data_IF_222877544980
#
_entry.id   IF_222877544980
#
_cell.length_a   1.000
_cell.length_b   1.000
_cell.length_c   1.000
_cell.angle_alpha   90.00
_cell.angle_beta   90.00
_cell.angle_gamma   90.00
#
_symmetry.space_group_name_H-M   'P 1'
#
loop_
_entity.id
_entity.type
_entity.pdbx_description
1 polymer ?
#
# COMPACT_ATOMS: atom_id res chain seq x y z
N UNK A 1 20.12 -24.17 -9.81
CA UNK A 1 19.71 -22.79 -9.24
C UNK A 1 20.54 -22.38 -8.26
N UNK A 2 21.48 -21.40 -7.68
CA UNK A 2 22.41 -20.49 -7.26
C UNK A 2 21.77 -20.48 -5.98
N UNK A 3 22.21 -21.01 -4.83
CA UNK A 3 21.57 -20.37 -3.62
C UNK A 3 22.64 -19.11 -3.10
N UNK A 4 21.70 -18.48 -3.34
CA UNK A 4 22.23 -16.86 -1.99
C UNK A 4 20.23 -16.86 -1.41
N UNK A 5 20.36 -17.31 -0.01
CA UNK A 5 20.64 -17.01 1.30
C UNK A 5 20.20 -17.51 2.18
N UNK A 6 20.47 -17.54 3.65
CA UNK A 6 19.77 -18.11 4.60
C UNK A 6 18.76 -17.56 4.91
N UNK A 7 18.23 -16.13 3.95
CA UNK A 7 17.44 -15.41 4.45
C UNK A 7 15.94 -15.19 3.83
N UNK A 8 14.67 -14.91 4.16
CA UNK A 8 13.58 -15.12 3.64
C UNK A 8 13.15 -13.51 3.49
N UNK A 9 12.93 -12.88 2.17
CA UNK A 9 12.69 -11.50 2.40
C UNK A 9 11.56 -11.30 2.08
N UNK A 10 10.94 -10.33 2.98
CA UNK A 10 9.22 -10.64 3.60
C UNK A 10 9.19 -8.46 2.62
N UNK A 11 8.22 -8.86 2.06
CA UNK A 11 7.78 -7.06 1.50
C UNK A 11 6.83 -6.46 2.38
N UNK A 12 7.49 -5.35 2.78
CA UNK A 12 6.44 -4.03 3.24
C UNK A 12 6.06 -3.44 2.40
N UNK A 13 4.75 -3.56 3.18
CA UNK A 13 3.54 -2.28 1.65
C UNK A 13 2.76 -1.39 2.58
N UNK A 14 2.99 0.00 2.07
CA UNK A 14 2.45 0.68 2.38
C UNK A 14 0.57 1.35 1.38
N UNK A 15 -0.18 0.81 2.33
CA UNK A 15 -1.18 1.01 1.80
C UNK A 15 -1.60 2.78 2.62
N UNK A 16 -0.82 3.64 2.12
CA UNK A 16 -1.40 5.01 2.23
C UNK A 16 -3.00 5.01 1.27
N UNK A 17 -3.64 5.36 1.72
CA UNK A 17 -5.34 5.78 0.82
C UNK A 17 -5.52 7.37 1.16
N UNK A 18 -4.68 7.83 0.45
CA UNK A 18 -4.93 9.55 0.38
C UNK A 18 -6.51 9.79 0.22
N UNK A 19 -7.23 8.66 -0.42
CA UNK A 19 -8.15 8.94 -1.30
C UNK A 19 -9.66 9.33 0.20
N UNK A 20 -9.68 8.65 1.01
CA UNK A 20 -10.67 9.22 2.30
C UNK A 20 -10.43 10.52 2.44
N UNK A 21 -9.27 11.58 2.39
CA UNK A 21 -9.27 12.79 2.83
C UNK A 21 -9.55 13.43 1.23
N UNK A 22 -9.93 12.98 0.57
CA UNK A 22 -10.54 14.05 -0.74
C UNK A 22 -12.41 14.24 -0.33
N UNK A 23 -12.42 15.59 -0.43
CA UNK A 23 -13.25 16.25 -0.72
C UNK A 23 -14.52 15.04 -0.96
N UNK A 24 -15.53 15.38 -0.26
CA UNK A 24 -16.74 14.60 -1.13
C UNK A 24 -17.54 15.59 -1.98
N UNK A 25 -17.14 16.71 -2.03
CA UNK A 25 -17.88 17.38 -3.56
C UNK A 25 -16.33 17.81 -4.42
N UNK A 26 -17.26 18.41 -5.78
CA UNK A 26 -15.88 18.71 -6.39
C UNK A 26 -15.58 19.68 -5.72
N UNK A 27 -13.68 19.95 -5.66
CA UNK A 27 -12.89 21.38 -4.95
C UNK A 27 -11.52 20.91 -5.27
N UNK A 28 -10.87 22.17 -4.58
CA UNK A 28 -8.85 21.91 -4.41
C UNK A 28 -8.91 21.20 -3.25
N UNK A 29 -8.20 20.13 -4.10
CA UNK A 29 -7.10 19.10 -2.71
C UNK A 29 -5.45 19.44 -3.41
N UNK A 30 -5.30 18.98 -2.09
CA UNK A 30 -3.88 18.79 -2.26
C UNK A 30 -3.11 17.67 -2.33
N UNK A 31 -2.14 17.23 -2.99
CA UNK A 31 -1.87 15.86 -3.59
C UNK A 31 -0.14 15.87 -2.83
N UNK A 32 -0.02 14.46 -2.38
CA UNK A 32 1.76 14.90 -2.39
C UNK A 32 2.57 13.49 -2.97
N UNK A 33 2.84 13.84 -3.79
CA UNK A 33 4.31 13.00 -5.21
C UNK A 33 4.88 11.92 -3.70
N UNK A 34 4.64 10.80 -4.06
CA UNK A 34 5.00 9.95 -3.09
C UNK A 34 6.63 9.51 -3.50
N UNK A 35 7.05 10.07 -4.36
CA UNK A 35 8.43 9.58 -4.97
C UNK A 35 9.12 10.92 -4.53
N UNK A 36 8.91 12.21 -5.12
CA UNK A 36 9.12 13.26 -4.98
C UNK A 36 8.89 13.95 -3.55
N UNK A 37 8.11 13.65 -3.07
CA UNK A 37 7.53 14.61 -1.76
C UNK A 37 7.05 15.88 -2.47
N UNK A 38 6.56 16.20 -3.29
CA UNK A 38 6.63 17.55 -3.62
C UNK A 38 5.18 17.72 -3.79
N UNK A 39 4.16 18.98 -3.26
CA UNK A 39 3.01 18.80 -3.22
C UNK A 39 2.26 19.87 -4.41
N UNK A 40 1.06 19.62 -4.65
CA UNK A 40 0.72 19.64 -5.90
C UNK A 40 -1.18 20.08 -5.71
N UNK A 41 -1.17 20.99 -5.84
CA UNK A 41 -3.02 21.27 -5.73
C UNK A 41 -3.46 20.92 -7.36
N UNK A 42 -5.17 19.97 -7.17
CA UNK A 42 -5.37 19.37 -8.30
C UNK A 42 -7.06 19.62 -7.73
N UNK A 43 -7.89 20.06 -8.89
CA UNK A 43 -8.83 19.91 -8.74
C UNK A 43 -9.99 18.42 -8.43
N UNK A 44 -10.66 18.26 -8.09
CA UNK A 44 -11.01 16.96 -7.58
C UNK A 44 -12.56 17.09 -8.06
N UNK A 45 -12.91 15.94 -8.90
CA UNK A 45 -14.09 16.12 -8.89
C UNK A 45 -14.90 14.14 -8.58
N UNK A 46 -16.24 14.43 -7.80
CA UNK A 46 -16.66 12.93 -7.70
C UNK A 46 -16.00 11.61 -8.76
N UNK A 47 -15.57 11.90 -9.96
CA UNK A 47 -15.62 10.72 -10.92
C UNK A 47 -14.34 10.24 -10.96
N UNK A 48 -13.69 11.55 -10.54
CA UNK A 48 -11.61 11.37 -10.87
C UNK A 48 -11.70 10.18 -9.13
N UNK A 49 -12.03 10.92 -8.20
CA UNK A 49 -12.23 10.33 -6.85
C UNK A 49 -12.39 8.84 -6.74
N UNK A 50 -13.70 8.70 -7.85
CA UNK A 50 -14.11 6.78 -8.08
C UNK A 50 -13.55 6.57 -8.91
N UNK A 51 -12.99 6.88 -9.93
CA UNK A 51 -11.72 5.94 -10.59
C UNK A 51 -10.42 5.75 -10.00
N UNK A 52 -9.71 6.94 -8.83
CA UNK A 52 -8.91 6.72 -8.59
C UNK A 52 -8.76 5.52 -7.37
N UNK A 53 -10.05 5.75 -6.57
CA UNK A 53 -10.42 4.49 -5.67
C UNK A 53 -10.40 2.91 -6.62
N UNK A 54 -10.79 3.14 -7.73
CA UNK A 54 -10.68 1.53 -8.50
C UNK A 54 -9.55 0.99 -9.22
N UNK A 55 -8.85 2.40 -9.31
CA UNK A 55 -7.50 2.14 -9.67
C UNK A 55 -6.45 1.55 -8.28
N UNK A 56 -6.55 1.86 -7.13
CA UNK A 56 -5.96 1.65 -6.31
C UNK A 56 -6.19 0.30 -5.63
N UNK A 57 -7.59 0.10 -5.86
CA UNK A 57 -7.86 -1.73 -5.81
C UNK A 57 -7.77 -2.37 -6.18
N UNK A 58 -7.57 -2.20 -7.59
CA UNK A 58 -7.10 -2.34 -9.31
C UNK A 58 -5.95 -3.44 -8.85
N UNK A 59 -4.80 -1.89 -8.56
CA UNK A 59 -3.40 -2.35 -8.03
C UNK A 59 -2.82 -3.18 -7.05
N UNK A 60 -3.71 -2.93 -5.91
CA UNK A 60 -3.66 -4.30 -3.99
C UNK A 60 -4.37 -5.60 -4.94
N UNK A 61 -4.72 -5.47 -5.41
CA UNK A 61 -5.50 -6.80 -6.12
C UNK A 61 -4.57 -7.50 -6.68
N UNK A 62 -3.76 -6.91 -7.69
CA UNK A 62 -2.84 -7.50 -8.82
C UNK A 62 -1.56 -7.42 -8.08
N UNK A 63 -1.12 -6.46 -6.79
CA UNK A 63 0.17 -7.00 -6.38
C UNK A 63 0.05 -7.95 -5.37
N UNK A 64 -1.39 -8.65 -4.59
CA UNK A 64 -1.50 -9.65 -4.11
C UNK A 64 -1.88 -11.24 -4.49
N UNK A 65 -2.51 -10.83 -5.65
CA UNK A 65 -2.01 -11.84 -7.05
C UNK A 65 -0.82 -12.10 -7.23
N UNK A 66 -0.13 -10.89 -7.37
CA UNK A 66 1.50 -11.81 -7.83
C UNK A 66 2.60 -12.22 -6.27
N UNK A 67 2.09 -12.01 -5.24
CA UNK A 67 2.73 -12.12 -3.66
C UNK A 67 2.00 -13.72 -3.90
N UNK A 68 1.01 -14.05 -3.74
CA UNK A 68 0.58 -15.50 -4.04
C UNK A 68 0.82 -16.20 -4.80
N UNK A 69 1.15 -15.66 -6.12
CA UNK A 69 2.22 -16.87 -6.99
C UNK A 69 3.28 -17.28 -6.66
N UNK A 70 4.13 -16.15 -5.96
CA UNK A 70 5.32 -16.66 -4.86
C UNK A 70 5.15 -17.44 -3.49
N UNK A 71 3.64 -17.31 -3.13
CA UNK A 71 3.42 -17.91 -1.75
C UNK A 71 4.54 -16.78 -0.48
N UNK A 72 4.34 -15.60 -1.06
CA UNK A 72 4.87 -14.68 0.06
C UNK A 72 3.78 -13.82 0.80
N UNK A 73 3.94 -13.93 2.24
CA UNK A 73 2.66 -12.75 2.41
C UNK A 73 3.32 -11.36 3.04
N UNK A 74 3.14 -10.51 2.39
CA UNK A 74 3.40 -9.45 2.64
C UNK A 74 3.24 -8.54 4.01
N UNK A 75 3.96 -7.55 4.73
CA UNK A 75 3.45 -7.43 5.62
C UNK A 75 2.59 -5.54 4.94
N UNK A 76 1.58 -5.61 5.64
CA UNK A 76 0.90 -4.52 4.90
C UNK A 76 0.41 -3.56 6.08
N UNK A 77 1.18 -2.34 6.00
CA UNK A 77 1.29 -1.38 6.55
C UNK A 77 0.68 0.25 6.84
N UNK A 78 -0.31 0.65 7.78
CA UNK A 78 -0.79 2.13 7.46
C UNK A 78 -0.12 2.49 8.29
N UNK A 79 0.20 3.85 7.81
CA UNK A 79 1.65 4.82 8.00
C UNK A 79 2.62 4.52 8.67
N UNK A 80 2.97 4.63 10.12
CA UNK A 80 4.58 4.13 10.29
C UNK A 80 4.22 2.65 10.76
N UNK A 81 5.91 2.59 10.84
CA UNK A 81 5.91 0.91 11.20
C UNK A 81 6.11 0.96 12.79
N UNK A 82 5.60 0.08 13.08
CA UNK A 82 5.57 -0.02 14.81
C UNK A 82 6.33 -1.24 15.16
N UNK A 83 7.03 -1.38 16.38
CA UNK A 83 7.58 -2.53 17.04
C UNK A 83 6.54 -3.95 17.37
N UNK A 84 5.47 -3.54 17.51
CA UNK A 84 4.17 -4.48 17.91
C UNK A 84 3.72 -5.12 16.53
N UNK A 85 3.50 -4.02 15.72
CA UNK A 85 2.86 -5.13 14.40
C UNK A 85 3.98 -6.09 13.56
N UNK A 86 5.55 -5.57 13.81
CA UNK A 86 6.49 -6.20 13.64
C UNK A 86 6.19 -7.57 14.41
N UNK A 87 6.12 -7.52 15.17
CA UNK A 87 6.09 -8.90 15.98
C UNK A 87 4.82 -9.91 15.71
N UNK A 88 3.92 -9.31 15.99
CA UNK A 88 2.68 -9.81 15.45
C UNK A 88 2.69 -10.95 14.41
N UNK A 89 2.77 -10.16 13.48
CA UNK A 89 3.04 -10.58 11.51
C UNK A 89 3.96 -11.75 12.33
N UNK A 90 5.47 -12.00 12.68
CA UNK A 90 6.23 -12.42 12.60
C UNK A 90 6.26 -13.73 13.71
N UNK A 91 5.17 -13.76 14.51
CA UNK A 91 4.66 -14.51 15.58
C UNK A 91 3.21 -15.40 14.34
N UNK A 92 2.51 -14.35 14.00
CA UNK A 92 1.70 -15.38 13.05
C UNK A 92 2.16 -16.09 12.17
N UNK A 93 3.11 -15.83 11.41
CA UNK A 93 4.31 -16.50 10.67
C UNK A 93 4.90 -18.10 11.31
N UNK A 94 5.31 -17.77 12.46
CA UNK A 94 5.75 -18.81 13.11
C UNK A 94 4.75 -20.13 13.05
N UNK A 95 3.71 -20.13 13.31
CA UNK A 95 2.42 -20.80 13.61
C UNK A 95 1.82 -20.86 12.70
N UNK A 96 1.88 -19.97 11.43
CA UNK A 96 1.44 -20.81 10.18
C UNK A 96 1.86 -22.29 9.16
#
# INVERSE_FOLDING_TARGET
LRKLSQYTIIPIVWRHDDVDHFPSHAGWAETRDAETGKRHSVWMRPSIKKRWQQQMDDHFNRLSACFMRYRIRPLYVEGDITPQQLTEYFYAMKHS
#
